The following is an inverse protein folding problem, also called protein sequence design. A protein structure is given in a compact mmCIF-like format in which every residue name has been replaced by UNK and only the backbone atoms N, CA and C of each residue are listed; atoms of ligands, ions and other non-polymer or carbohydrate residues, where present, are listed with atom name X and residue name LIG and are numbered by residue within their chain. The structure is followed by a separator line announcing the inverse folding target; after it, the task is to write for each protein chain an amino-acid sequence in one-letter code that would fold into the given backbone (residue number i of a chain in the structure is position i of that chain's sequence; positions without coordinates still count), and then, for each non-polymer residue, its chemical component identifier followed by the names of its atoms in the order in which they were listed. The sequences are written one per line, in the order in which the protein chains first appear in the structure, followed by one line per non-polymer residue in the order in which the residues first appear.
data_IF_296743091875
#
_entry.id   IF_296743091875
#
_cell.length_a   1.000
_cell.length_b   1.000
_cell.length_c   1.000
_cell.angle_alpha   90.00
_cell.angle_beta   90.00
_cell.angle_gamma   90.00
#
_symmetry.space_group_name_H-M   'P 1'
#
loop_
_entity.id
_entity.type
_entity.pdbx_description
1 polymer ?
#
# COMPACT_ATOMS: atom_id res chain seq x y z
N UNK A 1 31.30 -30.77 33.48
CA UNK A 1 30.28 -31.49 32.78
C UNK A 1 28.73 -30.71 32.25
N UNK A 2 28.27 -30.40 31.45
CA UNK A 2 27.24 -29.37 31.59
C UNK A 2 25.98 -30.40 31.73
N UNK A 3 24.81 -29.60 32.31
CA UNK A 3 23.73 -30.20 32.58
C UNK A 3 22.74 -31.12 31.50
N UNK A 4 23.00 -30.93 30.26
CA UNK A 4 22.47 -31.80 29.26
C UNK A 4 23.46 -32.69 28.83
N UNK A 5 24.47 -32.56 28.64
CA UNK A 5 25.67 -34.26 28.78
C UNK A 5 25.15 -34.85 29.83
N UNK A 6 25.38 -34.76 30.84
CA UNK A 6 24.32 -35.39 32.28
C UNK A 6 23.84 -36.11 32.65
N UNK A 7 22.59 -35.91 31.72
CA UNK A 7 20.92 -35.90 31.18
C UNK A 7 21.13 -37.09 30.04
N UNK A 8 22.02 -36.99 29.25
CA UNK A 8 22.04 -37.82 28.04
C UNK A 8 23.17 -39.05 28.23
N UNK A 9 23.57 -39.32 29.84
CA UNK A 9 24.17 -39.83 30.01
C UNK A 9 25.71 -40.02 29.24
N UNK A 10 26.16 -38.52 28.74
CA UNK A 10 27.61 -39.13 28.28
C UNK A 10 28.67 -38.85 29.16
N UNK A 11 29.74 -39.79 28.58
CA UNK A 11 31.22 -39.81 29.36
C UNK A 11 31.89 -38.71 30.12
N UNK A 12 32.31 -38.02 28.71
CA UNK A 12 32.85 -36.57 28.51
C UNK A 12 31.86 -34.98 28.09
N UNK A 13 32.20 -33.93 28.47
CA UNK A 13 31.08 -32.84 27.56
C UNK A 13 32.17 -32.32 26.50
N UNK A 14 32.13 -32.38 24.90
CA UNK A 14 33.05 -31.66 24.30
C UNK A 14 33.23 -30.38 24.31
N UNK A 15 34.83 -29.79 23.94
CA UNK A 15 35.26 -28.39 23.80
C UNK A 15 33.80 -27.72 23.14
N UNK A 16 33.27 -28.50 22.04
CA UNK A 16 32.38 -27.30 21.34
C UNK A 16 30.82 -27.95 21.77
N UNK A 17 30.11 -28.10 22.72
CA UNK A 17 29.08 -28.11 23.33
C UNK A 17 28.24 -27.21 22.73
N UNK A 18 27.35 -27.75 21.96
CA UNK A 18 26.08 -26.16 21.69
C UNK A 18 25.29 -26.08 22.83
N UNK A 19 24.87 -27.40 23.78
CA UNK A 19 24.00 -27.03 24.90
C UNK A 19 24.78 -26.33 25.62
N UNK A 20 25.85 -26.35 25.86
CA UNK A 20 26.68 -26.04 27.69
C UNK A 20 26.91 -24.69 28.02
N UNK A 21 26.31 -23.78 26.31
CA UNK A 21 26.59 -21.74 26.50
C UNK A 21 25.06 -21.80 27.44
N UNK A 22 24.28 -23.07 27.13
CA UNK A 22 22.73 -22.50 27.56
C UNK A 22 22.32 -23.40 28.81
N UNK A 23 23.15 -24.58 29.26
CA UNK A 23 22.42 -24.95 30.42
C UNK A 23 23.90 -25.51 31.07
N UNK A 24 25.01 -24.48 31.84
CA UNK A 24 26.23 -24.82 32.14
C UNK A 24 26.49 -25.43 33.38
N UNK A 25 25.30 -25.29 34.24
CA UNK A 25 25.33 -25.45 35.77
C UNK A 25 24.63 -26.81 35.86
N UNK A 26 24.66 -27.81 37.17
CA UNK A 26 23.88 -29.01 37.48
C UNK A 26 22.46 -28.47 37.61
N UNK A 27 22.03 -26.94 37.97
CA UNK A 27 20.53 -26.71 38.69
C UNK A 27 19.73 -26.30 37.17
N UNK A 28 20.35 -26.38 36.12
CA UNK A 28 19.89 -26.36 34.95
C UNK A 28 19.20 -27.57 34.58
N UNK A 29 19.24 -29.19 34.79
CA UNK A 29 18.87 -30.34 35.05
C UNK A 29 17.56 -30.15 35.10
N UNK A 30 16.97 -29.50 35.38
CA UNK A 30 14.99 -29.89 35.85
C UNK A 30 14.57 -29.28 34.15
N UNK A 31 15.45 -27.66 33.65
CA UNK A 31 15.07 -27.36 32.54
C UNK A 31 15.41 -27.93 31.62
N UNK A 32 16.77 -28.90 31.26
CA UNK A 32 16.84 -29.86 30.02
C UNK A 32 16.24 -31.04 30.05
N UNK A 33 15.89 -31.76 31.32
CA UNK A 33 15.08 -32.69 31.22
C UNK A 33 13.75 -32.53 30.71
N UNK A 34 12.70 -31.41 31.24
CA UNK A 34 11.88 -31.34 30.60
C UNK A 34 11.85 -31.01 29.04
N UNK A 35 13.26 -30.26 28.63
CA UNK A 35 13.13 -30.01 27.11
C UNK A 35 13.55 -31.52 26.35
N UNK A 36 14.38 -32.32 26.99
CA UNK A 36 14.26 -33.57 26.26
C UNK A 36 13.27 -34.49 26.72
N UNK A 37 12.37 -34.58 27.51
CA UNK A 37 11.20 -35.36 27.70
C UNK A 37 10.28 -34.64 25.99
N UNK A 38 10.12 -33.71 25.87
CA UNK A 38 9.41 -33.14 24.57
C UNK A 38 10.07 -32.74 23.33
N UNK A 39 10.94 -32.19 23.34
CA UNK A 39 11.65 -32.02 22.36
C UNK A 39 12.92 -33.09 21.46
N UNK A 40 13.18 -33.82 22.94
CA UNK A 40 14.89 -34.61 22.37
C UNK A 40 15.58 -33.17 22.59
N UNK A 41 16.79 -33.77 23.25
CA UNK A 41 17.84 -32.63 23.40
C UNK A 41 18.94 -32.35 22.29
N UNK A 42 19.08 -33.69 21.24
CA UNK A 42 19.30 -33.54 20.26
C UNK A 42 18.71 -32.55 19.07
N UNK A 43 17.16 -32.47 19.17
CA UNK A 43 16.64 -31.83 18.23
C UNK A 43 16.72 -30.18 18.74
N UNK A 44 16.73 -29.80 20.15
CA UNK A 44 16.90 -28.56 20.87
C UNK A 44 18.28 -27.91 20.31
N UNK A 45 19.58 -29.11 20.37
CA UNK A 45 20.71 -28.30 19.64
C UNK A 45 20.54 -28.00 18.34
N UNK A 46 19.94 -28.82 17.44
CA UNK A 46 19.53 -28.30 16.40
C UNK A 46 19.00 -27.01 16.03
N UNK A 47 17.93 -27.15 16.38
CA UNK A 47 16.89 -25.89 16.25
C UNK A 47 18.08 -24.54 17.71
N UNK A 48 18.65 -24.31 17.73
CA UNK A 48 19.76 -23.47 18.10
C UNK A 48 20.56 -23.22 17.45
N UNK A 49 21.31 -24.30 16.97
CA UNK A 49 22.17 -24.15 15.24
C UNK A 49 21.51 -23.31 14.58
N UNK A 50 20.30 -23.69 13.98
CA UNK A 50 19.62 -23.26 13.10
C UNK A 50 19.29 -21.68 13.18
N UNK A 51 18.80 -21.03 14.67
CA UNK A 51 18.45 -19.59 14.97
C UNK A 51 19.88 -19.26 15.12
N UNK A 52 19.54 -17.73 14.56
CA UNK A 52 20.64 -17.09 14.36
C UNK A 52 20.58 -16.46 15.93
N UNK A 53 22.56 -15.83 15.82
CA UNK A 53 22.75 -16.09 17.16
C UNK A 53 22.20 -14.85 18.86
N UNK A 54 21.28 -13.87 18.21
CA UNK A 54 20.54 -12.79 18.84
C UNK A 54 19.20 -13.17 19.22
N UNK A 55 18.67 -14.28 18.52
CA UNK A 55 17.48 -15.08 19.36
C UNK A 55 17.93 -16.06 19.72
N UNK A 56 18.21 -17.11 19.85
CA UNK A 56 18.85 -18.50 20.33
C UNK A 56 17.72 -18.41 22.12
N UNK A 57 18.32 -17.26 22.77
CA UNK A 57 18.33 -17.10 24.25
C UNK A 57 16.74 -16.71 24.10
N UNK A 58 16.29 -16.15 22.95
CA UNK A 58 14.63 -16.40 23.25
C UNK A 58 14.24 -17.84 22.72
N UNK A 59 14.40 -18.39 21.87
CA UNK A 59 13.95 -19.43 21.55
C UNK A 59 14.16 -20.42 22.84
N UNK A 60 15.05 -20.66 23.52
CA UNK A 60 15.40 -21.54 24.58
C UNK A 60 14.30 -21.10 25.67
N UNK A 61 13.87 -20.10 25.68
CA UNK A 61 12.57 -19.31 26.75
C UNK A 61 11.62 -19.96 26.44
N UNK A 62 11.45 -19.67 24.81
CA UNK A 62 9.91 -20.40 24.37
C UNK A 62 9.98 -21.67 24.34
N UNK A 63 10.80 -22.76 23.78
CA UNK A 63 10.92 -24.06 24.35
C UNK A 63 10.48 -24.96 25.64
N UNK A 64 11.45 -23.89 26.75
CA UNK A 64 11.45 -24.45 28.15
C UNK A 64 9.43 -24.22 28.89
N UNK A 65 9.12 -22.81 27.82
CA UNK A 65 7.81 -22.80 28.18
C UNK A 65 7.09 -23.77 27.40
N UNK A 66 6.86 -23.90 26.38
CA UNK A 66 6.22 -24.56 25.60
C UNK A 66 6.24 -26.12 26.77
N UNK A 67 7.96 -26.79 26.87
CA UNK A 67 7.98 -27.92 26.87
C UNK A 67 7.47 -28.15 28.76
N UNK A 68 7.23 -27.26 29.38
CA UNK A 68 6.58 -27.01 30.64
C UNK A 68 4.79 -27.27 30.71
N UNK A 69 4.45 -26.46 29.53
CA UNK A 69 3.15 -26.88 29.12
C UNK A 69 2.38 -27.65 28.82
N UNK A 70 3.36 -28.48 27.87
CA UNK A 70 3.18 -30.02 28.10
C UNK A 70 3.26 -30.83 28.73
N UNK A 71 4.48 -30.93 29.50
CA UNK A 71 4.78 -32.22 30.93
C UNK A 71 3.45 -31.78 31.64
N UNK A 72 2.41 -30.14 31.42
CA UNK A 72 1.63 -30.32 33.02
C UNK A 72 0.23 -30.56 31.96
N UNK A 73 0.08 -30.25 30.75
CA UNK A 73 -0.76 -30.70 29.82
C UNK A 73 -0.28 -31.84 28.66
N UNK A 74 -0.63 -32.97 29.03
CA UNK A 74 -0.01 -34.35 27.72
C UNK A 74 -0.69 -34.04 26.46
N UNK A 75 -2.20 -34.09 26.47
CA UNK A 75 -2.67 -33.67 24.91
C UNK A 75 -2.87 -32.18 24.33
N UNK A 76 -3.14 -31.17 24.95
CA UNK A 76 -3.59 -30.09 24.42
C UNK A 76 -2.18 -29.35 24.44
N UNK A 77 -1.31 -29.40 25.69
CA UNK A 77 0.35 -28.38 25.95
C UNK A 77 -0.30 -27.03 25.78
N UNK A 78 0.28 -26.10 25.47
CA UNK A 78 0.24 -24.50 24.95
C UNK A 78 -1.27 -24.19 24.52
N UNK A 79 -1.86 -25.36 23.53
CA UNK A 79 -2.91 -24.61 23.44
C UNK A 79 -4.26 -24.89 23.54
N UNK A 80 -4.62 -25.37 24.85
CA UNK A 80 -5.51 -25.05 25.88
C UNK A 80 -4.89 -23.78 26.98
N UNK A 81 -4.22 -23.10 26.51
CA UNK A 81 -3.71 -21.62 27.17
C UNK A 81 -4.53 -20.60 26.02
N UNK A 82 -3.79 -21.00 25.15
CA UNK A 82 -4.54 -20.46 23.40
C UNK A 82 -5.87 -20.40 23.84
N UNK A 83 -6.63 -20.80 23.87
CA UNK A 83 -8.41 -21.20 23.49
C UNK A 83 -8.50 -20.52 24.67
N UNK A 84 -7.80 -20.98 25.74
CA UNK A 84 -8.56 -20.29 27.11
C UNK A 84 -8.48 -18.44 26.86
N UNK A 85 -6.83 -18.27 26.39
CA UNK A 85 -6.72 -16.66 26.42
C UNK A 85 -8.15 -16.34 24.94
N UNK A 86 -7.83 -16.91 23.83
CA UNK A 86 -8.81 -16.55 22.99
C UNK A 86 -10.37 -16.10 23.80
N UNK A 87 -10.83 -17.54 24.20
CA UNK A 87 -12.32 -17.33 24.49
C UNK A 87 -12.16 -16.10 25.93
N UNK A 88 -11.12 -16.17 26.65
CA UNK A 88 -11.45 -14.59 27.44
C UNK A 88 -11.53 -13.73 26.84
N UNK A 89 -10.92 -13.36 25.68
CA UNK A 89 -10.67 -11.63 24.82
C UNK A 89 -12.11 -12.08 24.30
N UNK A 90 -12.85 -12.91 23.72
CA UNK A 90 -14.06 -12.81 23.13
C UNK A 90 -15.19 -12.27 24.55
N UNK A 91 -14.75 -12.87 25.48
CA UNK A 91 -15.62 -12.41 26.48
C UNK A 91 -15.51 -11.04 27.35
N UNK A 92 -14.33 -11.06 27.11
CA UNK A 92 -13.87 -9.36 27.69
C UNK A 92 -14.71 -8.36 26.23
N UNK A 93 -14.23 -8.72 25.18
CA UNK A 93 -14.48 -7.88 23.61
C UNK A 93 -16.09 -7.71 24.40
N UNK A 94 -17.11 -8.99 24.35
CA UNK A 94 -18.46 -9.22 25.27
C UNK A 94 -18.71 -8.43 26.12
N UNK A 95 -17.86 -8.25 27.21
CA UNK A 95 -17.96 -7.45 28.41
C UNK A 95 -17.79 -5.88 27.95
N UNK A 96 -17.00 -5.81 27.91
CA UNK A 96 -16.50 -4.03 27.31
C UNK A 96 -17.01 -3.66 26.03
N UNK A 97 -17.63 -4.08 25.21
CA UNK A 97 -18.61 -4.12 24.16
C UNK A 97 -19.98 -3.77 24.17
N UNK A 98 -20.34 -4.84 25.18
CA UNK A 98 -22.28 -5.06 25.41
C UNK A 98 -22.37 -4.34 26.66
N UNK A 99 -21.65 -3.54 27.69
CA UNK A 99 -22.19 -2.56 28.41
C UNK A 99 -21.81 -0.96 28.27
N UNK A 100 -20.88 -0.78 27.54
CA UNK A 100 -20.18 0.56 27.66
C UNK A 100 -20.16 1.37 26.14
N UNK A 101 -20.23 0.79 24.88
CA UNK A 101 -20.65 1.31 23.87
C UNK A 101 -21.93 1.00 23.29
N UNK A 102 -22.97 1.05 23.85
CA UNK A 102 -24.89 0.66 23.56
C UNK A 102 -24.78 2.20 24.52
N UNK A 103 -24.28 2.70 25.16
CA UNK A 103 -24.55 3.71 25.74
C UNK A 103 -23.95 5.17 25.69
N UNK A 104 -22.97 5.21 24.20
CA UNK A 104 -22.08 6.25 24.47
C UNK A 104 -23.07 6.98 22.84
N UNK A 105 -23.41 8.15 23.54
CA UNK A 105 -23.80 8.83 21.91
C UNK A 105 -23.38 9.41 20.91
N UNK A 106 -23.49 9.10 19.98
CA UNK A 106 -23.17 8.71 18.27
C UNK A 106 -21.93 10.35 18.31
N UNK A 107 -22.07 11.33 19.28
CA UNK A 107 -21.47 12.00 18.87
C UNK A 107 -20.24 11.95 19.55
N UNK A 108 -20.27 11.35 21.17
CA UNK A 108 -19.05 10.98 21.59
C UNK A 108 -18.28 10.07 21.25
N UNK A 109 -18.64 9.12 20.01
CA UNK A 109 -17.84 8.25 19.49
C UNK A 109 -17.33 8.83 18.52
N UNK A 110 -18.13 9.51 17.99
CA UNK A 110 -17.68 10.54 16.95
C UNK A 110 -16.42 10.97 17.07
N UNK A 111 -16.21 11.78 18.19
CA UNK A 111 -15.59 12.94 18.64
C UNK A 111 -14.22 11.88 19.35
N UNK A 112 -14.60 10.55 19.42
CA UNK A 112 -13.17 9.83 20.15
C UNK A 112 -12.48 8.82 18.83
N UNK A 113 -13.67 8.58 17.86
CA UNK A 113 -12.58 8.30 16.74
C UNK A 113 -12.11 9.47 16.16
N UNK A 114 -12.49 10.80 15.82
CA UNK A 114 -12.13 11.71 15.29
C UNK A 114 -10.73 11.83 15.26
N UNK A 115 -10.21 11.60 16.82
CA UNK A 115 -9.13 11.93 17.47
C UNK A 115 -7.95 10.95 17.30
N UNK A 116 -8.51 9.60 16.84
CA UNK A 116 -7.33 8.50 16.60
C UNK A 116 -6.56 8.35 15.43
N UNK A 117 -5.19 8.09 15.27
CA UNK A 117 -5.03 7.94 14.17
C UNK A 117 -5.48 6.51 13.17
N UNK A 118 -4.79 6.44 12.00
CA UNK A 118 -5.14 5.74 11.30
C UNK A 118 -5.18 4.10 11.30
N UNK A 119 -4.06 4.11 12.45
CA UNK A 119 -3.32 2.80 12.32
C UNK A 119 -4.56 2.10 13.62
N UNK A 120 -5.03 3.13 14.87
CA UNK A 120 -6.26 2.02 15.42
C UNK A 120 -7.34 2.17 14.67
N UNK A 121 -7.58 3.45 13.95
CA UNK A 121 -8.79 3.26 13.36
C UNK A 121 -8.84 1.95 12.20
N UNK A 122 -8.25 1.31 11.93
CA UNK A 122 -8.28 0.28 10.69
C UNK A 122 -8.72 -0.81 11.79
N UNK A 123 -8.35 -0.91 12.92
CA UNK A 123 -8.31 -1.73 13.64
C UNK A 123 -9.63 -2.07 14.45
N UNK A 124 -10.01 -0.97 14.69
CA UNK A 124 -11.77 -0.61 14.93
C UNK A 124 -12.78 -0.85 13.99
N UNK A 125 -12.14 -1.26 12.47
CA UNK A 125 -13.05 -1.48 11.66
C UNK A 125 -13.41 -3.06 11.76
N UNK A 126 -12.62 -4.02 12.45
CA UNK A 126 -13.10 -5.40 13.09
C UNK A 126 -14.26 -5.45 14.01
N UNK A 127 -14.46 -4.17 15.29
CA UNK A 127 -14.87 -4.44 16.53
C UNK A 127 -16.41 -4.49 16.37
N UNK A 128 -17.33 -3.87 15.34
CA UNK A 128 -18.72 -3.96 15.22
C UNK A 128 -18.74 -3.88 13.59
N UNK A 129 -19.67 -3.81 13.05
CA UNK A 129 -20.42 -3.24 11.87
C UNK A 129 -20.77 -1.84 11.54
N UNK A 130 -21.22 -1.26 12.92
CA UNK A 130 -21.57 -0.07 13.48
C UNK A 130 -20.29 1.00 13.49
N UNK A 131 -19.45 0.49 13.66
CA UNK A 131 -17.88 1.02 14.21
C UNK A 131 -17.39 1.28 12.70
N UNK A 132 -17.68 -0.09 12.36
CA UNK A 132 -17.30 0.06 10.44
C UNK A 132 -17.53 1.24 9.82
N UNK A 133 -19.17 1.23 9.26
CA UNK A 133 -19.57 2.39 9.15
C UNK A 133 -19.69 4.23 9.83
N UNK A 134 -19.23 3.91 11.30
CA UNK A 134 -18.94 5.33 11.59
C UNK A 134 -17.55 5.53 11.20
N UNK A 135 -16.83 4.72 11.62
CA UNK A 135 -15.01 5.13 10.61
C UNK A 135 -15.39 5.17 9.14
N UNK A 136 -16.25 5.03 8.27
CA UNK A 136 -15.66 4.73 6.91
C UNK A 136 -16.60 6.15 6.51
N UNK A 137 -17.87 6.67 7.28
CA UNK A 137 -18.61 7.26 7.39
C UNK A 137 -18.04 8.70 7.72
N UNK A 138 -17.51 8.85 8.79
CA UNK A 138 -17.48 10.45 9.40
C UNK A 138 -15.83 10.52 9.63
N UNK A 139 -14.95 9.84 10.04
CA UNK A 139 -13.44 10.13 9.90
C UNK A 139 -12.76 9.84 8.63
N UNK A 140 -12.96 9.07 8.03
CA UNK A 140 -12.32 9.12 6.81
C UNK A 140 -13.13 10.04 5.43
N UNK A 141 -14.31 10.64 5.90
CA UNK A 141 -14.77 11.75 4.97
C UNK A 141 -14.61 13.14 5.57
N UNK A 142 -14.00 13.36 6.89
CA UNK A 142 -13.39 14.74 7.22
C UNK A 142 -12.12 14.65 7.29
N UNK A 143 -10.87 13.74 7.07
CA UNK A 143 -9.82 13.89 7.20
C UNK A 143 -9.29 13.65 5.67
N UNK A 144 -10.16 13.35 4.85
CA UNK A 144 -10.11 13.08 3.04
C UNK A 144 -9.23 14.38 2.58
N UNK A 145 -8.16 14.26 1.81
CA UNK A 145 -7.62 15.46 1.09
C UNK A 145 -7.34 14.78 -0.48
N UNK A 146 -7.65 15.63 -1.30
CA UNK A 146 -7.41 15.47 -2.70
C UNK A 146 -5.43 15.75 -2.86
N UNK A 147 -4.96 14.85 -2.99
CA UNK A 147 -3.31 15.20 -3.03
C UNK A 147 -2.98 15.44 -4.91
N UNK A 148 -2.70 16.31 -5.00
CA UNK A 148 -2.18 16.90 -6.23
C UNK A 148 -1.09 16.82 -6.64
N UNK A 149 -0.47 16.48 -7.38
CA UNK A 149 1.28 16.34 -7.83
C UNK A 149 1.73 17.59 -9.07
N UNK A 150 2.79 17.97 -8.91
CA UNK A 150 3.10 18.50 -10.24
C UNK A 150 4.37 18.54 -9.82
N UNK A 151 4.94 19.84 -9.83
CA UNK A 151 6.43 20.50 -9.54
C UNK A 151 6.58 20.55 -8.10
N UNK A 152 5.49 20.20 -7.16
CA UNK A 152 5.23 19.80 -5.89
C UNK A 152 4.44 19.38 -5.38
N UNK A 153 3.91 18.92 -4.40
CA UNK A 153 2.84 18.42 -3.52
C UNK A 153 1.94 18.97 -3.46
N UNK A 154 0.44 19.04 -3.28
CA UNK A 154 -0.29 20.22 -3.19
C UNK A 154 -1.35 19.32 -2.29
N UNK A 155 -2.38 19.89 -1.31
CA UNK A 155 -3.59 19.19 -1.00
C UNK A 155 -4.45 20.20 -1.01
N UNK A 156 -5.42 19.58 -1.13
CA UNK A 156 -6.96 20.31 -1.20
C UNK A 156 -7.89 20.17 0.59
N UNK A 157 -7.89 21.04 1.03
CA UNK A 157 -8.52 20.81 2.25
C UNK A 157 -10.10 21.38 1.80
N UNK A 158 -11.24 20.77 2.41
CA UNK A 158 -12.45 21.78 2.58
C UNK A 158 -13.66 20.42 1.71
N UNK A 159 -14.81 20.94 2.57
CA UNK A 159 -16.25 20.92 1.51
C UNK A 159 -17.00 21.68 0.87
N UNK A 160 -16.59 23.21 1.51
CA UNK A 160 -17.48 24.17 0.41
C UNK A 160 -16.61 25.38 -0.50
N UNK A 161 -15.16 24.74 0.14
CA UNK A 161 -14.10 26.04 -0.65
C UNK A 161 -12.94 25.21 -0.23
N UNK A 162 -12.08 24.89 -1.28
CA UNK A 162 -10.60 23.97 -1.06
C UNK A 162 -9.73 25.14 -1.13
N UNK A 163 -9.18 24.88 0.29
CA UNK A 163 -7.64 26.30 0.52
C UNK A 163 -7.14 24.93 -0.12
N UNK A 164 -5.44 25.55 -0.84
CA UNK A 164 -4.79 24.68 -1.60
C UNK A 164 -3.27 25.28 -0.26
N UNK A 165 -3.04 23.68 0.40
CA UNK A 165 -1.74 24.01 0.64
C UNK A 165 -0.46 23.60 0.37
N UNK A 166 -0.24 24.10 -0.73
CA UNK A 166 1.40 24.00 -0.60
C UNK A 166 2.19 22.44 1.34
N UNK A 167 2.05 21.41 0.44
CA UNK A 167 2.97 20.60 1.47
C UNK A 167 4.08 21.02 1.52
N UNK A 168 4.87 20.87 2.81
CA UNK A 168 6.26 21.57 3.33
C UNK A 168 7.38 20.19 2.21
N UNK A 169 8.13 20.76 1.63
CA UNK A 169 8.92 20.41 0.13
C UNK A 169 9.99 19.63 1.77
N UNK A 170 9.83 17.86 1.54
CA UNK A 170 10.52 17.43 2.29
C UNK A 170 11.97 17.15 1.91
N UNK A 171 12.34 17.94 0.97
CA UNK A 171 13.66 18.63 0.38
C UNK A 171 14.27 19.55 0.59
N UNK A 172 15.46 19.96 1.80
CA UNK A 172 15.79 20.67 1.68
C UNK A 172 17.48 20.52 0.72
N UNK A 173 17.69 21.12 -0.25
CA UNK A 173 18.96 20.89 -1.26
C UNK A 173 19.27 21.60 -2.41
N UNK A 174 19.97 21.82 -3.14
CA UNK A 174 20.06 22.48 -4.42
C UNK A 174 19.46 21.91 -5.77
N UNK A 175 19.09 23.03 -5.93
CA UNK A 175 18.12 22.83 -7.50
C UNK A 175 16.61 22.26 -6.79
N UNK A 176 15.62 22.60 -7.98
CA UNK A 176 13.91 22.42 -7.72
C UNK A 176 14.24 21.03 -8.32
N UNK A 177 13.41 20.38 -7.64
CA UNK A 177 12.79 19.07 -8.75
C UNK A 177 12.02 19.43 -10.18
N UNK A 178 12.19 18.97 -10.83
CA UNK A 178 11.03 18.89 -12.02
C UNK A 178 10.03 18.11 -11.78
N UNK A 179 10.21 17.01 -11.23
CA UNK A 179 8.62 16.59 -11.22
C UNK A 179 8.30 15.64 -10.14
N UNK A 180 7.49 15.66 -9.07
CA UNK A 180 6.77 14.84 -7.82
C UNK A 180 5.63 14.33 -8.43
N UNK A 181 5.86 12.65 -8.42
CA UNK A 181 4.86 11.74 -8.55
C UNK A 181 4.80 11.19 -6.90
N UNK A 182 3.08 10.97 -7.05
CA UNK A 182 2.86 9.95 -6.00
C UNK A 182 2.20 8.82 -6.80
N UNK A 183 3.06 7.75 -6.09
CA UNK A 183 2.91 6.47 -6.64
C UNK A 183 2.04 5.96 -5.51
N UNK A 184 1.51 6.05 -4.75
CA UNK A 184 0.03 5.45 -3.71
C UNK A 184 0.23 5.95 -2.48
N UNK A 185 -0.62 5.86 -1.53
CA UNK A 185 -0.92 6.12 0.26
C UNK A 185 -1.06 4.71 0.19
N UNK A 186 -0.76 4.74 1.75
CA UNK A 186 -0.36 4.26 2.65
C UNK A 186 -0.71 4.11 4.27
N UNK A 187 -1.73 3.93 5.20
CA UNK A 187 -1.82 4.65 6.36
C UNK A 187 -1.50 5.87 6.53
N UNK A 188 -2.02 6.68 5.85
CA UNK A 188 -1.44 8.19 5.68
C UNK A 188 0.00 8.63 5.41
N UNK A 189 0.48 7.23 5.04
CA UNK A 189 2.29 7.49 4.74
C UNK A 189 1.70 7.92 2.97
N UNK A 190 2.63 8.88 1.90
CA UNK A 190 2.35 9.16 0.85
C UNK A 190 3.87 8.13 0.07
N UNK A 191 3.54 7.24 -0.96
CA UNK A 191 5.14 7.50 -1.44
C UNK A 191 5.25 8.05 -2.92
N UNK A 192 6.06 9.03 -2.96
CA UNK A 192 6.88 9.67 -3.80
C UNK A 192 7.92 9.25 -4.23
N UNK A 193 7.52 9.62 -5.73
CA UNK A 193 9.07 9.33 -7.00
C UNK A 193 8.86 10.96 -7.17
N UNK A 194 10.44 11.05 -7.16
CA UNK A 194 11.17 12.48 -7.16
C UNK A 194 12.05 12.47 -8.83
N UNK A 195 11.90 13.32 -9.44
CA UNK A 195 12.35 13.59 -10.45
C UNK A 195 13.19 14.30 -11.04
N UNK A 196 14.34 14.90 -11.39
CA UNK A 196 15.34 15.64 -12.09
C UNK A 196 15.72 15.24 -13.09
N UNK A 197 16.28 16.08 -13.70
CA UNK A 197 17.65 15.38 -14.89
C UNK A 197 18.43 14.56 -14.69
N UNK A 198 18.77 14.03 -13.68
CA UNK A 198 20.48 13.81 -13.53
C UNK A 198 19.97 12.86 -12.32
N UNK A 199 19.00 12.71 -11.57
CA UNK A 199 18.79 12.14 -10.50
C UNK A 199 17.03 11.65 -10.16
N UNK A 200 16.61 10.52 -9.68
CA UNK A 200 15.66 10.18 -9.29
C UNK A 200 15.30 9.03 -7.77
N UNK A 201 14.49 10.00 -7.15
CA UNK A 201 14.52 8.86 -5.82
C UNK A 201 12.99 8.82 -5.35
N UNK A 202 12.93 7.70 -4.83
CA UNK A 202 11.37 7.41 -4.00
C UNK A 202 12.05 8.07 -2.75
N UNK A 203 10.42 7.85 -1.95
CA UNK A 203 10.41 8.48 -0.44
C UNK A 203 9.30 8.21 0.36
N UNK A 204 9.53 7.66 1.37
CA UNK A 204 8.00 7.94 2.26
C UNK A 204 7.73 9.03 2.44
N UNK A 205 6.79 9.52 2.53
CA UNK A 205 6.65 11.03 2.90
C UNK A 205 4.52 10.75 4.05
N UNK A 206 4.91 11.29 5.04
CA UNK A 206 3.52 11.67 5.79
C UNK A 206 3.52 13.49 5.78
N UNK A 207 2.66 13.90 4.75
CA UNK A 207 2.61 15.16 5.32
C UNK A 207 1.90 16.08 5.96
N UNK A 208 1.43 15.26 7.13
CA UNK A 208 0.84 15.93 8.39
C UNK A 208 2.20 15.57 9.28
N UNK A 209 2.70 15.10 9.65
CA UNK A 209 3.83 14.64 10.76
C UNK A 209 4.79 15.35 10.09
N UNK A 210 5.49 15.51 8.68
CA UNK A 210 6.28 16.48 7.82
C UNK A 210 7.70 15.40 8.06
N UNK A 211 7.31 14.46 8.76
CA UNK A 211 8.50 13.06 8.65
C UNK A 211 8.76 12.52 7.24
N UNK A 212 9.68 11.86 6.34
CA UNK A 212 10.13 11.39 5.38
C UNK A 212 11.55 10.61 5.38
N UNK A 213 10.93 9.74 4.79
CA UNK A 213 12.20 8.34 4.61
C UNK A 213 12.47 7.99 3.59
N UNK A 214 14.05 8.26 3.16
CA UNK A 214 14.65 8.00 2.16
C UNK A 214 14.45 6.52 1.19
N UNK A 215 14.00 6.28 0.14
CA UNK A 215 13.97 4.62 -0.11
C UNK A 215 15.47 4.08 -0.66
N UNK A 216 15.80 3.05 -0.64
CA UNK A 216 16.98 2.68 -1.94
C UNK A 216 16.65 2.99 -3.06
N UNK A 217 17.49 3.79 -4.15
CA UNK A 217 17.24 3.68 -5.41
C UNK A 217 17.45 2.54 -6.13
N UNK A 218 16.03 2.09 -6.98
CA UNK A 218 16.09 0.56 -7.67
C UNK A 218 17.73 0.60 -8.67
N UNK A 219 17.84 -0.68 -9.00
CA UNK A 219 19.12 -1.32 -9.69
C UNK A 219 18.82 -0.28 -10.94
N UNK A 220 20.19 -0.02 -11.49
CA UNK A 220 20.27 0.82 -12.61
C UNK A 220 19.48 2.06 -12.55
N UNK A 221 19.13 3.10 -11.49
CA UNK A 221 18.79 3.99 -11.00
C UNK A 221 19.43 5.17 -11.85
N UNK A 222 20.93 5.51 -12.01
CA UNK A 222 21.47 6.34 -13.13
C UNK A 222 20.90 6.17 -14.57
N UNK A 223 19.97 5.49 -14.69
CA UNK A 223 19.52 5.04 -16.25
C UNK A 223 18.28 5.98 -16.18
N UNK A 224 17.40 5.91 -14.98
CA UNK A 224 16.21 6.89 -14.79
C UNK A 224 16.20 7.80 -14.87
N UNK A 225 16.32 8.51 -16.03
CA UNK A 225 16.12 9.61 -16.18
C UNK A 225 14.34 10.52 -16.75
N UNK A 226 14.59 11.97 -16.24
CA UNK A 226 13.05 12.25 -16.56
C UNK A 226 12.53 11.75 -17.80
N UNK A 227 11.42 11.25 -17.74
CA UNK A 227 10.15 10.96 -18.96
C UNK A 227 10.48 9.80 -19.10
N UNK A 228 11.11 9.01 -18.42
CA UNK A 228 11.48 7.03 -19.00
C UNK A 228 10.43 6.28 -17.98
N UNK A 229 10.12 6.88 -16.71
CA UNK A 229 8.81 6.10 -15.86
C UNK A 229 7.67 6.01 -17.21
N UNK A 230 7.58 5.15 -17.11
CA UNK A 230 6.38 4.48 -17.89
C UNK A 230 5.18 3.58 -16.94
N UNK A 231 5.12 3.14 -15.76
CA UNK A 231 4.43 2.83 -14.96
C UNK A 231 5.17 2.52 -13.71
N UNK A 232 4.53 3.18 -12.73
CA UNK A 232 3.96 2.94 -11.50
C UNK A 232 3.35 2.79 -10.28
N UNK A 233 2.93 1.90 -9.27
CA UNK A 233 2.32 1.71 -8.68
C UNK A 233 2.60 1.16 -6.88
N UNK A 234 1.14 0.78 -6.42
CA UNK A 234 1.52 0.32 -5.05
C UNK A 234 0.60 -0.04 -4.73
N UNK A 235 0.60 -1.45 -4.15
CA UNK A 235 -0.43 -2.43 -3.57
C UNK A 235 0.39 -3.57 -2.38
N UNK A 236 -0.32 -4.63 -2.25
CA UNK A 236 -0.14 -5.53 -1.81
C UNK A 236 -1.05 -7.07 -2.39
N UNK A 237 -0.60 -8.09 -1.96
CA UNK A 237 -1.39 -9.17 -2.51
C UNK A 237 -2.43 -9.33 -1.88
N UNK A 238 -4.11 -10.48 -2.26
CA UNK A 238 -5.00 -10.50 -2.19
C UNK A 238 -5.21 -10.55 -0.70
N UNK A 239 -4.29 -11.84 -0.53
CA UNK A 239 -4.32 -12.10 1.37
C UNK A 239 -3.21 -11.61 1.63
N UNK A 240 -3.31 -10.56 1.02
CA UNK A 240 -1.24 -10.32 2.05
C UNK A 240 -2.03 -8.65 2.83
N UNK A 241 -1.45 -8.71 4.15
CA UNK A 241 -1.43 -7.38 4.57
C UNK A 241 -0.82 -6.29 4.14
N UNK A 242 -1.52 -4.97 4.41
CA UNK A 242 -0.49 -3.96 4.03
C UNK A 242 0.75 -3.40 4.38
N UNK A 243 1.15 -4.40 5.35
CA UNK A 243 2.37 -4.41 5.84
C UNK A 243 3.33 -5.02 5.10
N UNK A 244 3.27 -5.83 3.73
CA UNK A 244 3.51 -6.97 2.57
C UNK A 244 3.50 -5.68 1.53
N UNK A 245 3.14 -4.65 1.21
CA UNK A 245 3.29 -3.66 0.44
C UNK A 245 3.97 -3.44 -0.50
N UNK A 246 4.06 -3.71 -1.58
CA UNK A 246 5.36 -3.70 -2.40
C UNK A 246 5.16 -2.33 -3.51
N UNK A 247 6.17 -1.55 -3.75
CA UNK A 247 6.04 -0.65 -5.11
C UNK A 247 6.67 -0.95 -6.33
N UNK A 248 5.77 -1.17 -7.15
CA UNK A 248 5.84 -1.65 -8.18
C UNK A 248 6.22 -0.48 -9.54
N UNK A 249 7.81 -0.22 -10.14
CA UNK A 249 7.97 0.47 -11.03
C UNK A 249 8.33 -0.30 -12.53
N UNK A 250 7.70 0.34 -13.18
CA UNK A 250 8.07 0.30 -15.23
C UNK A 250 8.92 1.22 -15.86
N UNK A 251 9.82 0.79 -17.03
CA UNK A 251 10.26 1.71 -17.63
C UNK A 251 10.61 1.10 -19.18
N UNK A 252 10.36 2.07 -19.63
CA UNK A 252 10.97 1.69 -21.20
C UNK A 252 12.36 2.22 -21.60
N UNK A 253 13.41 1.85 -22.74
CA UNK A 253 14.61 2.61 -23.13
C UNK A 253 15.40 3.38 -22.74
N UNK A 254 16.38 2.48 -21.92
CA UNK A 254 17.49 2.61 -21.19
C UNK A 254 18.58 3.22 -22.19
N UNK A 255 18.96 4.99 -21.97
CA UNK A 255 20.17 4.97 -22.73
C UNK A 255 21.02 5.45 -21.05
N UNK A 256 21.73 4.33 -20.86
CA UNK A 256 22.41 4.43 -19.78
C UNK A 256 23.39 5.21 -19.84
N UNK A 257 23.62 5.95 -18.69
CA UNK A 257 24.99 7.01 -18.83
C UNK A 257 26.28 5.97 -18.32
N UNK A 258 25.91 5.48 -17.38
CA UNK A 258 27.38 4.52 -17.29
C UNK A 258 27.96 3.76 -18.38
N UNK A 259 27.08 3.14 -18.94
CA UNK A 259 27.11 1.88 -20.09
C UNK A 259 27.27 2.41 -21.32
N UNK A 260 27.27 3.40 -21.80
CA UNK A 260 27.03 4.44 -22.96
C UNK A 260 26.52 3.48 -24.01
N UNK A 261 25.31 2.53 -23.44
CA UNK A 261 24.88 1.71 -24.64
C UNK A 261 22.95 2.12 -24.49
N UNK A 262 22.62 1.95 -25.68
CA UNK A 262 21.46 1.59 -26.06
C UNK A 262 20.90 0.48 -25.39
N UNK A 263 19.74 0.51 -24.24
CA UNK A 263 19.15 -1.09 -24.83
C UNK A 263 17.38 -0.67 -24.72
N UNK A 264 16.66 -1.93 -25.63
CA UNK A 264 15.22 -1.34 -25.95
C UNK A 264 14.83 -2.68 -24.82
N UNK A 265 15.36 -3.06 -23.40
CA UNK A 265 14.78 -3.80 -22.64
C UNK A 265 14.21 -3.04 -21.56
N UNK A 266 12.78 -3.54 -21.55
CA UNK A 266 11.50 -3.19 -20.53
C UNK A 266 12.28 -3.67 -19.10
N UNK A 267 11.82 -3.21 -17.75
CA UNK A 267 12.16 -3.50 -16.84
C UNK A 267 11.23 -2.99 -15.74
N UNK A 268 10.78 -4.50 -15.02
CA UNK A 268 10.10 -4.43 -13.88
C UNK A 268 11.12 -4.30 -12.93
N UNK A 269 11.03 -2.98 -11.75
CA UNK A 269 11.72 -3.31 -10.45
C UNK A 269 10.49 -2.86 -9.14
N UNK A 270 10.49 -4.10 -8.52
CA UNK A 270 9.73 -4.82 -7.42
C UNK A 270 10.21 -4.59 -5.72
N UNK A 271 10.05 -2.95 -5.14
CA UNK A 271 10.76 -3.47 -3.77
C UNK A 271 9.40 -3.61 -3.25
N UNK A 272 10.24 -4.93 -2.28
CA UNK A 272 9.09 -5.06 -0.88
C UNK A 272 9.55 -4.06 0.44
N UNK A 273 8.30 -3.51 0.47
CA UNK A 273 8.38 -2.61 2.16
C UNK A 273 8.82 -3.61 2.97
N UNK A 274 8.56 -4.87 3.61
CA UNK A 274 8.99 -5.70 4.28
C UNK A 274 10.46 -6.31 4.51
N UNK A 275 10.88 -6.16 3.04
CA UNK A 275 11.64 -6.94 3.37
C UNK A 275 13.19 -6.11 3.20
N UNK A 276 12.58 -5.00 2.65
CA UNK A 276 13.44 -3.40 2.33
C UNK A 276 14.37 -3.61 0.90
N UNK A 277 14.17 -4.33 0.06
CA UNK A 277 14.80 -4.82 -1.06
C UNK A 277 14.11 -4.76 -2.40
N UNK A 278 14.82 -4.80 -3.36
CA UNK A 278 14.52 -4.62 -4.74
C UNK A 278 14.51 -6.17 -5.57
N UNK A 279 14.07 -6.29 -5.96
CA UNK A 279 13.87 -7.67 -6.69
C UNK A 279 13.57 -6.97 -8.58
N UNK A 280 13.52 -8.09 -9.53
CA UNK A 280 13.41 -7.56 -10.82
C UNK A 280 12.89 -8.88 -11.78
N UNK A 281 11.72 -9.17 -11.79
CA UNK A 281 11.31 -10.17 -12.10
C UNK A 281 11.05 -9.90 -13.40
N UNK A 282 11.10 -10.86 -14.44
CA UNK A 282 10.68 -11.15 -15.42
C UNK A 282 9.27 -10.88 -16.11
N UNK A 283 9.02 -9.81 -15.75
CA UNK A 283 7.57 -9.40 -16.54
C UNK A 283 7.64 -8.47 -17.50
N UNK A 284 6.97 -9.11 -18.72
CA UNK A 284 6.90 -7.75 -19.96
C UNK A 284 5.35 -6.65 -19.35
N UNK A 285 5.97 -5.73 -18.87
CA UNK A 285 4.78 -4.44 -19.32
C UNK A 285 3.94 -4.30 -20.33
N UNK A 286 4.51 -5.19 -21.55
CA UNK A 286 3.51 -4.68 -22.65
C UNK A 286 4.06 -3.03 -22.91
N UNK A 287 3.01 -2.82 -24.07
CA UNK A 287 3.93 -1.70 -25.70
C UNK A 287 4.45 -0.70 -25.28
N UNK A 288 5.24 -0.05 -26.16
CA UNK A 288 5.77 1.50 -25.66
C UNK A 288 4.97 2.39 -25.92
N UNK A 289 3.30 2.39 -25.49
CA UNK A 289 2.28 3.25 -25.19
C UNK A 289 3.29 4.81 -24.31
N UNK A 290 2.12 5.62 -24.96
CA UNK A 290 2.56 6.76 -23.73
C UNK A 290 1.27 7.04 -22.98
N UNK A 291 1.63 6.51 -21.23
CA UNK A 291 0.54 6.95 -20.60
C UNK A 291 1.33 6.65 -19.35
N UNK A 292 2.16 8.23 -18.54
CA UNK A 292 1.98 8.01 -17.53
C UNK A 292 1.37 7.81 -16.21
N UNK A 293 1.31 6.57 -15.91
CA UNK A 293 -0.58 6.66 -14.84
C UNK A 293 -0.01 5.74 -13.54
N UNK A 294 -0.33 6.54 -12.57
CA UNK A 294 -0.64 5.42 -11.47
C UNK A 294 -0.98 4.17 -11.46
N UNK A 295 -0.63 3.23 -11.43
CA UNK A 295 -0.81 1.93 -11.09
C UNK A 295 -2.30 2.33 -10.44
N UNK A 296 -3.80 1.49 -10.50
CA UNK A 296 -4.65 1.65 -9.87
C UNK A 296 -4.48 0.31 -9.04
N UNK A 297 -4.91 0.36 -7.65
CA UNK A 297 -4.46 -1.04 -6.23
C UNK A 297 -6.19 -1.36 -6.52
N UNK A 298 -6.60 -2.59 -6.62
CA UNK A 298 -7.45 -3.37 -6.46
C UNK A 298 -7.76 -4.35 -6.09
N UNK A 299 -8.03 -5.35 -4.95
CA UNK A 299 -7.96 -6.51 -4.77
C UNK A 299 -6.75 -7.74 -5.00
N UNK A 300 -5.39 -7.14 -4.57
CA UNK A 300 -4.87 -8.04 -5.05
C UNK A 300 -3.80 -7.22 -6.66
N UNK A 301 -4.31 -6.48 -6.80
CA UNK A 301 -4.26 -6.36 -8.56
C UNK A 301 -3.64 -5.07 -8.95
N UNK A 302 -2.68 -4.06 -9.94
CA UNK A 302 -2.20 -3.43 -10.24
C UNK A 302 -2.70 -3.23 -11.31
N UNK A 303 -3.35 -1.90 -11.80
CA UNK A 303 -4.25 -1.61 -12.96
C UNK A 303 -3.42 -0.66 -13.82
N UNK A 304 -2.97 -0.69 -15.15
CA UNK A 304 -2.65 0.62 -15.82
C UNK A 304 -3.43 0.78 -17.23
N UNK A 305 -3.43 1.80 -17.46
CA UNK A 305 -4.04 1.88 -19.17
C UNK A 305 -2.69 2.19 -19.71
N UNK A 306 -2.34 1.52 -21.30
CA UNK A 306 -1.16 1.69 -22.01
C UNK A 306 -2.10 2.15 -23.36
N UNK A 307 -1.28 2.57 -23.99
CA UNK A 307 -1.62 3.12 -25.55
C UNK A 307 -0.95 4.13 -26.18
N UNK A 308 -1.40 4.62 -27.91
CA UNK A 308 -1.16 5.72 -28.28
C UNK A 308 -2.07 6.36 -28.27
N UNK A 309 -1.81 7.94 -28.60
CA UNK A 309 -2.51 8.62 -29.18
C UNK A 309 -2.88 8.92 -30.44
N UNK A 310 -4.79 7.88 -30.60
CA UNK A 310 -5.15 7.56 -31.59
C UNK A 310 -5.86 6.28 -31.87
N UNK A 311 -5.11 5.36 -31.31
CA UNK A 311 -5.22 4.01 -30.48
C UNK A 311 -6.03 3.47 -29.59
N UNK A 312 -6.72 2.44 -29.92
CA UNK A 312 -7.62 1.81 -29.31
C UNK A 312 -6.34 1.04 -27.81
N UNK A 313 -6.82 1.86 -26.74
CA UNK A 313 -6.49 1.63 -25.36
C UNK A 313 -6.18 0.73 -25.05
N UNK A 314 -5.05 -0.14 -24.10
CA UNK A 314 -5.31 -1.46 -23.43
C UNK A 314 -5.13 -1.11 -22.04
N UNK A 315 -5.57 -2.30 -21.03
CA UNK A 315 -5.40 -2.29 -19.48
C UNK A 315 -4.57 -3.48 -19.62
N UNK A 316 -3.55 -3.41 -18.50
CA UNK A 316 -2.67 -3.96 -18.10
C UNK A 316 -2.78 -4.25 -16.56
N UNK A 317 -2.91 -5.08 -16.15
CA UNK A 317 -3.31 -6.02 -14.98
C UNK A 317 -2.46 -6.97 -14.50
N UNK A 318 -1.29 -6.56 -13.23
CA UNK A 318 -0.42 -7.12 -12.77
C UNK A 318 -0.91 -8.15 -11.02
N UNK A 319 -0.98 -9.12 -11.16
CA UNK A 319 -0.96 -10.02 -9.67
C UNK A 319 0.43 -9.30 -8.99
N UNK A 320 -0.23 -8.31 -7.61
CA UNK A 320 0.92 -7.52 -7.24
C UNK A 320 2.10 -9.33 -6.13
N UNK A 321 1.13 -10.07 -6.00
CA UNK A 321 1.22 -11.33 -4.71
C UNK A 321 2.50 -12.37 -6.02
N UNK A 322 1.89 -12.79 -7.07
CA UNK A 322 2.54 -13.81 -7.82
C UNK A 322 3.98 -13.15 -8.54
N UNK A 323 3.57 -11.48 -8.97
CA UNK A 323 4.34 -11.17 -9.96
C UNK A 323 4.43 -11.51 -11.25
N UNK A 324 4.03 -12.44 -11.78
CA UNK A 324 4.42 -13.77 -12.94
C UNK A 324 2.67 -13.34 -13.35
N UNK A 325 2.90 -13.19 -14.91
CA UNK A 325 1.82 -13.41 -15.93
C UNK A 325 1.06 -11.96 -15.82
N UNK A 326 1.43 -10.67 -16.64
CA UNK A 326 0.29 -9.70 -16.90
C UNK A 326 -0.69 -9.93 -17.83
N UNK A 327 -1.86 -10.04 -17.44
CA UNK A 327 -2.99 -10.15 -18.14
C UNK A 327 -3.57 -8.71 -18.98
N UNK A 328 -3.79 -8.85 -20.61
CA UNK A 328 -4.01 -7.45 -21.41
C UNK A 328 -5.58 -7.69 -21.26
N UNK A 329 -6.48 -6.79 -21.22
CA UNK A 329 -8.06 -6.50 -21.83
C UNK A 329 -7.43 -5.27 -22.16
N UNK A 330 -9.17 -5.44 -23.13
CA UNK A 330 -9.35 -4.20 -24.18
C UNK A 330 -9.75 -2.96 -23.29
N UNK A 331 -9.85 -1.90 -23.38
CA UNK A 331 -10.11 -1.01 -22.80
C UNK A 331 -11.45 -0.44 -23.23
N UNK A 332 -12.35 0.22 -22.96
CA UNK A 332 -13.60 0.58 -23.20
C UNK A 332 -14.01 1.30 -24.20
N UNK A 333 -14.74 1.55 -25.04
CA UNK A 333 -15.35 2.21 -26.39
C UNK A 333 -15.32 3.47 -25.83
N UNK A 334 -14.53 4.36 -26.58
CA UNK A 334 -13.86 5.78 -26.52
C UNK A 334 -12.88 5.84 -25.45
N UNK A 335 -11.63 5.19 -25.33
CA UNK A 335 -10.55 5.15 -25.09
C UNK A 335 -9.38 6.12 -25.66
N UNK A 336 -9.82 5.82 -27.08
CA UNK A 336 -8.95 6.22 -28.18
C UNK A 336 -8.99 7.53 -28.38
N UNK A 337 -10.07 8.18 -27.87
CA UNK A 337 -10.83 9.69 -28.26
C UNK A 337 -10.80 10.53 -27.69
N UNK A 338 -9.50 10.89 -26.86
CA UNK A 338 -9.83 12.43 -25.60
C UNK A 338 -8.92 11.83 -24.46
N UNK A 339 -9.33 11.85 -23.38
CA UNK A 339 -8.87 12.12 -22.01
C UNK A 339 -9.23 11.11 -21.17
N UNK A 340 -8.40 9.77 -21.04
CA UNK A 340 -9.15 8.90 -19.99
C UNK A 340 -8.45 8.75 -18.81
N UNK A 341 -9.22 8.17 -17.60
CA UNK A 341 -8.61 7.67 -16.65
C UNK A 341 -8.90 6.38 -15.93
N UNK A 342 -8.24 5.95 -15.46
CA UNK A 342 -8.58 4.59 -14.46
C UNK A 342 -8.65 4.50 -12.93
N UNK A 343 -9.87 4.24 -12.52
CA UNK A 343 -9.85 4.32 -11.05
C UNK A 343 -10.44 3.35 -10.54
N UNK A 344 -11.07 3.41 -9.34
CA UNK A 344 -12.13 2.69 -8.97
C UNK A 344 -13.54 3.11 -8.70
N UNK A 345 -14.66 2.45 -8.82
CA UNK A 345 -16.36 3.00 -8.24
C UNK A 345 -16.66 1.88 -8.00
N UNK A 346 -17.49 1.96 -6.81
CA UNK A 346 -17.78 0.33 -5.80
C UNK A 346 -17.30 -0.19 -5.20
N UNK A 347 -15.92 -0.56 -5.47
CA UNK A 347 -15.24 -0.65 -5.50
C UNK A 347 -15.06 -2.48 -6.40
N UNK A 348 -15.54 -1.82 -7.78
CA UNK A 348 -14.48 -2.07 -8.90
C UNK A 348 -13.69 -1.88 -9.83
N UNK A 349 -13.04 -2.23 -10.77
CA UNK A 349 -12.43 -1.11 -11.38
C UNK A 349 -13.03 -0.55 -12.76
N UNK A 350 -12.52 0.72 -12.68
CA UNK A 350 -13.28 1.62 -13.82
C UNK A 350 -12.67 2.43 -14.66
N UNK A 351 -13.37 2.65 -15.54
CA UNK A 351 -12.45 4.11 -16.94
C UNK A 351 -13.42 5.01 -16.78
N UNK A 352 -12.96 6.14 -16.80
CA UNK A 352 -13.99 7.46 -17.38
C UNK A 352 -13.02 8.12 -18.90
N UNK A 353 -13.66 7.38 -19.78
CA UNK A 353 -13.11 7.99 -21.58
C UNK A 353 -14.28 9.28 -21.39
N UNK A 354 -13.53 10.31 -22.16
CA UNK A 354 -13.64 11.40 -22.69
C UNK A 354 -14.03 11.14 -24.79
N UNK A 355 -14.99 11.65 -24.92
CA UNK A 355 -14.87 11.33 -26.55
C UNK A 355 -15.36 12.77 -26.83
N UNK A 356 -15.26 12.99 -28.31
CA UNK A 356 -16.60 14.43 -28.56
C UNK A 356 -17.03 15.35 -28.71
N UNK A 357 -17.70 14.82 -27.46
CA UNK A 357 -18.47 15.98 -26.55
C UNK A 357 -19.04 15.19 -25.22
N UNK A 358 -18.66 13.83 -25.08
CA UNK A 358 -19.41 12.90 -23.85
C UNK A 358 -18.51 12.45 -23.40
N UNK A 359 -18.42 12.16 -21.85
CA UNK A 359 -17.94 11.42 -20.91
C UNK A 359 -18.61 10.13 -20.79
N UNK A 360 -18.34 9.35 -19.97
CA UNK A 360 -18.56 7.95 -20.12
C UNK A 360 -18.02 7.14 -18.92
N UNK A 361 -18.65 7.08 -18.55
CA UNK A 361 -18.22 6.00 -16.76
C UNK A 361 -18.50 4.63 -16.74
N UNK A 362 -17.50 3.83 -17.20
CA UNK A 362 -17.04 2.15 -17.66
C UNK A 362 -16.66 1.25 -16.27
N UNK A 363 -17.59 0.76 -16.22
CA UNK A 363 -17.26 -0.25 -14.97
C UNK A 363 -17.08 -1.75 -15.30
N UNK A 364 -15.88 -2.46 -14.66
CA UNK A 364 -15.60 -3.74 -14.59
C UNK A 364 -17.14 -4.47 -14.17
N UNK A 365 -17.36 -5.68 -15.42
CA UNK A 365 -18.47 -6.57 -14.61
C UNK A 365 -18.21 -7.24 -13.33
N UNK A 366 -16.58 -8.00 -13.61
CA UNK A 366 -16.08 -8.63 -12.92
C UNK A 366 -15.22 -8.22 -11.45
N UNK A 367 -15.01 -8.98 -10.11
CA UNK A 367 -14.54 -8.04 -9.31
C UNK A 367 -12.91 -9.07 -9.49
N UNK A 368 -12.41 -10.15 -10.13
CA UNK A 368 -11.72 -10.91 -10.35
C UNK A 368 -11.22 -11.29 -11.88
N UNK A 369 -11.19 -10.26 -12.85
CA UNK A 369 -11.13 -9.96 -13.98
C UNK A 369 -11.48 -11.20 -15.04
N UNK A 370 -12.35 -12.86 -14.31
CA UNK A 370 -12.38 -13.62 -15.27
C UNK A 370 -13.81 -13.29 -16.42
N UNK A 371 -14.50 -12.11 -16.35
CA UNK A 371 -14.95 -11.83 -17.49
C UNK A 371 -14.88 -10.55 -17.78
N UNK A 372 -13.87 -10.52 -18.71
CA UNK A 372 -13.37 -8.49 -18.99
C UNK A 372 -14.29 -7.96 -19.87
N UNK A 373 -15.39 -7.75 -19.60
CA UNK A 373 -16.54 -7.27 -20.18
C UNK A 373 -17.01 -5.64 -18.84
N UNK A 374 -16.86 -4.24 -19.86
CA UNK A 374 -17.35 -3.47 -19.40
C UNK A 374 -18.95 -2.60 -19.87
N UNK A 375 -19.36 -2.41 -18.41
CA UNK A 375 -21.07 -2.04 -18.71
C UNK A 375 -20.93 -0.52 -17.89
N UNK A 376 -21.45 0.83 -19.38
CA UNK A 376 -21.80 2.29 -19.18
C UNK A 376 -22.89 2.36 -18.04
N UNK A 377 -22.20 2.88 -17.03
CA UNK A 377 -22.78 3.36 -15.55
C UNK A 377 -23.31 4.74 -16.06
N UNK A 378 -22.60 5.54 -16.39
CA UNK A 378 -23.02 6.86 -16.13
C UNK A 378 -22.26 7.56 -17.48
N UNK A 379 -23.32 8.13 -17.81
CA UNK A 379 -23.11 9.06 -19.57
C UNK A 379 -23.51 10.44 -19.50
N UNK A 380 -22.44 11.76 -19.86
CA UNK A 380 -22.81 13.20 -19.73
C UNK A 380 -21.96 13.71 -20.44
N UNK A 381 -22.76 15.32 -20.41
CA UNK A 381 -21.81 16.32 -22.31
C UNK A 381 -21.23 17.04 -21.38
N UNK A 382 -19.81 17.19 -21.89
CA UNK A 382 -19.16 18.71 -21.38
C UNK A 382 -19.59 19.57 -21.22
N UNK A 383 -21.65 19.93 -22.55
CA UNK A 383 -22.16 21.00 -21.85
C UNK A 383 -22.86 21.11 -20.69
N UNK A 384 -22.93 19.80 -19.68
CA UNK A 384 -23.55 19.73 -18.14
C UNK A 384 -22.80 20.39 -17.18
N UNK A 385 -21.43 20.45 -18.00
CA UNK A 385 -20.38 21.24 -17.03
C UNK A 385 -19.78 22.65 -17.28
N UNK A 386 -21.11 23.00 -18.35
CA UNK A 386 -21.12 24.57 -18.56
C UNK A 386 -19.49 25.13 -19.03
N UNK A 387 -18.91 24.26 -19.83
CA UNK A 387 -17.39 24.28 -20.71
C UNK A 387 -17.20 23.55 -21.78
N UNK A 388 -16.34 24.11 -22.64
CA UNK A 388 -15.81 23.45 -24.35
C UNK A 388 -15.24 22.33 -23.57
N UNK A 389 -15.60 21.16 -23.82
CA UNK A 389 -15.50 19.99 -23.77
C UNK A 389 -13.85 19.52 -24.18
N UNK A 390 -13.70 20.31 -25.02
CA UNK A 390 -11.70 19.54 -25.26
C UNK A 390 -10.87 20.53 -24.53
N UNK A 391 -11.63 21.52 -24.02
CA UNK A 391 -10.67 22.01 -22.74
C UNK A 391 -10.70 21.29 -21.78
N UNK A 392 -11.62 20.42 -21.12
CA UNK A 392 -11.45 19.05 -19.68
C UNK A 392 -10.51 17.88 -20.35
N UNK A 393 -9.96 17.73 -18.88
CA UNK A 393 -9.42 16.21 -18.75
C UNK A 393 -9.41 15.96 -17.45
N UNK A 394 -9.62 14.78 -17.49
CA UNK A 394 -9.95 13.76 -16.12
C UNK A 394 -8.54 13.97 -15.34
N UNK A 395 -8.80 13.91 -14.29
CA UNK A 395 -7.41 13.36 -13.33
C UNK A 395 -7.53 12.28 -12.46
N UNK A 396 -8.87 12.61 -11.88
CA UNK A 396 -9.25 10.62 -11.37
C UNK A 396 -10.36 10.85 -11.19
N UNK A 397 -11.10 9.99 -10.87
CA UNK A 397 -12.37 9.33 -9.75
C UNK A 397 -12.07 9.02 -8.49
N UNK A 398 -12.86 10.07 -7.77
CA UNK A 398 -12.70 9.63 -6.07
C UNK A 398 -14.00 8.39 -5.75
N UNK A 399 -13.42 8.17 -4.36
CA UNK A 399 -14.80 6.97 -3.64
C UNK A 399 -16.19 7.05 -3.95
N UNK A 400 -16.27 8.22 -3.15
CA UNK A 400 -17.44 8.32 -3.64
C UNK A 400 -18.21 9.10 -5.13
N UNK A 401 -17.52 8.65 -5.47
CA UNK A 401 -18.09 8.52 -7.78
C UNK A 401 -17.97 9.68 -7.97
N UNK A 402 -17.50 10.93 -7.37
CA UNK A 402 -17.19 12.63 -8.01
C UNK A 402 -15.92 12.22 -8.79
N UNK A 403 -15.80 12.61 -10.03
CA UNK A 403 -15.30 12.74 -11.41
C UNK A 403 -14.29 14.07 -10.78
N UNK A 404 -12.82 14.02 -10.75
CA UNK A 404 -12.07 15.58 -11.07
C UNK A 404 -11.80 15.70 -12.32
N UNK A 405 -12.01 17.25 -12.92
CA UNK A 405 -11.84 17.54 -14.07
C UNK A 405 -10.51 18.51 -13.88
N UNK A 406 -9.70 19.07 -15.05
CA UNK A 406 -9.12 19.68 -15.06
C UNK A 406 -9.22 20.63 -16.06
N UNK A 407 -9.71 22.18 -15.90
CA UNK A 407 -9.78 22.80 -17.76
C UNK A 407 -8.59 23.36 -17.95
N UNK A 408 -8.33 23.46 -19.00
CA UNK A 408 -7.12 23.15 -19.65
C UNK A 408 -6.32 24.82 -19.67
N UNK A 409 -7.39 25.37 -20.21
CA UNK A 409 -7.23 26.87 -20.47
C UNK A 409 -7.43 27.91 -19.24
N UNK A 410 -8.30 27.22 -17.80
CA UNK A 410 -8.80 28.32 -16.96
C UNK A 410 -7.52 28.10 -15.74
N UNK A 411 -6.94 27.34 -15.21
CA UNK A 411 -6.07 26.34 -14.20
C UNK A 411 -7.41 26.04 -13.43
N UNK A 412 -8.51 25.93 -13.56
CA UNK A 412 -9.71 25.35 -12.51
C UNK A 412 -9.71 23.39 -12.42
N UNK A 413 -10.04 23.87 -11.50
CA UNK A 413 -10.43 22.15 -11.06
C UNK A 413 -11.73 21.72 -10.93
N UNK A 414 -12.58 21.17 -11.28
CA UNK A 414 -14.26 20.93 -11.75
C UNK A 414 -14.60 19.13 -10.85
N UNK A 415 -15.37 19.42 -9.85
CA UNK A 415 -15.74 18.35 -8.92
C UNK A 415 -17.19 18.50 -9.90
N UNK A 416 -17.49 17.33 -10.09
CA UNK A 416 -18.42 16.82 -11.07
C UNK A 416 -19.38 15.53 -10.41
N UNK A 417 -20.37 15.44 -9.53
CA UNK A 417 -21.03 14.45 -9.56
C UNK A 417 -21.82 13.62 -10.75
N UNK A 418 -21.57 12.55 -11.25
CA UNK A 418 -22.58 11.95 -11.89
C UNK A 418 -23.88 11.54 -11.93
N UNK A 419 -23.79 11.37 -10.58
CA UNK A 419 -25.32 10.84 -10.16
C UNK A 419 -26.37 12.21 -9.79
N UNK A 420 -25.78 13.42 -9.68
CA UNK A 420 -26.72 14.74 -9.96
C UNK A 420 -26.60 15.73 -10.57
N UNK A 421 -26.38 14.69 -12.26
CA UNK A 421 -26.69 15.30 -13.24
C UNK A 421 -26.24 16.72 -13.49
N UNK A 422 -25.98 17.94 -13.02
CA UNK A 422 -25.80 19.21 -13.06
C UNK A 422 -24.82 20.02 -11.91
N UNK A 423 -24.74 19.09 -10.50
CA UNK A 423 -24.15 19.50 -9.18
C UNK A 423 -22.76 19.71 -9.62
N UNK A 424 -22.23 20.17 -9.52
CA UNK A 424 -20.40 20.73 -9.82
C UNK A 424 -20.28 21.63 -8.56
N UNK A 425 -18.93 21.53 -8.12
CA UNK A 425 -18.14 22.79 -7.71
C UNK A 425 -16.84 22.77 -8.78
N UNK A 426 -16.31 24.34 -8.58
CA UNK A 426 -15.70 24.72 -9.69
C UNK A 426 -14.50 25.68 -9.00
N UNK A 427 -13.03 25.32 -8.49
CA UNK A 427 -12.24 25.58 -7.78
C UNK A 427 -10.80 26.43 -9.00
N UNK A 428 -10.60 27.27 -8.23
CA UNK A 428 -9.38 28.12 -9.51
C UNK A 428 -7.90 28.15 -8.49
N UNK A 429 -7.01 27.40 -9.86
CA UNK A 429 -5.88 27.32 -9.44
C UNK A 429 -4.70 28.11 -9.56
N UNK A 430 -4.02 28.60 -8.85
CA UNK A 430 -3.28 30.21 -8.62
C UNK A 430 -1.75 29.60 -10.06
N UNK A 431 -1.64 28.84 -9.73
CA UNK A 431 -0.21 28.01 -10.28
C UNK A 431 -0.84 26.56 -11.14
N UNK A 432 0.17 26.17 -12.33
CA UNK A 432 -0.19 25.22 -13.47
C UNK A 432 0.15 24.06 -12.68
N UNK A 433 0.16 23.08 -12.59
CA UNK A 433 0.14 21.93 -11.94
C UNK A 433 -0.27 20.47 -12.68
N UNK A 434 0.70 19.24 -12.97
CA UNK A 434 0.75 18.31 -13.61
C UNK A 434 0.02 16.89 -13.08
N UNK A 435 -1.33 17.27 -13.50
CA UNK A 435 -2.41 15.73 -13.97
C UNK A 435 -2.50 14.87 -13.17
N UNK A 436 -1.59 14.51 -12.00
CA UNK A 436 -2.14 13.16 -11.72
C UNK A 436 -3.16 13.85 -9.90
N UNK A 437 -3.89 13.00 -9.43
CA UNK A 437 -4.42 13.33 -8.24
C UNK A 437 -5.29 12.34 -7.40
N UNK A 438 -4.76 11.69 -6.74
CA UNK A 438 -4.96 10.70 -5.37
C UNK A 438 -5.83 11.22 -4.30
N UNK A 439 -6.66 10.15 -3.97
CA UNK A 439 -7.60 10.92 -2.31
C UNK A 439 -6.51 9.98 -1.33
N UNK A 440 -6.08 10.91 -0.30
CA UNK A 440 -5.20 10.55 0.69
C UNK A 440 -6.35 11.32 2.26
N UNK A 441 -5.98 10.09 3.67
CA UNK A 441 -6.02 10.04 4.66
C UNK A 441 -5.40 10.65 5.36
N UNK A 442 -5.24 11.24 6.02
CA UNK A 442 -4.45 11.83 7.14
C UNK A 442 -4.09 10.73 8.20
N UNK A 443 -2.78 10.64 8.75
CA UNK A 443 -2.73 10.14 10.11
C UNK A 443 -1.28 10.52 10.53
N UNK A 444 -1.58 9.72 11.85
CA UNK A 444 0.39 9.76 12.62
C UNK A 444 1.02 9.09 12.23
N UNK A 445 0.88 8.19 11.47
CA UNK A 445 1.87 7.34 11.09
C UNK A 445 3.30 7.38 11.03
N UNK A 446 4.33 6.97 11.51
CA UNK A 446 5.70 7.62 11.02
C UNK A 446 6.46 7.01 10.01
N UNK A 447 6.87 7.27 8.80
CA UNK A 447 7.24 6.20 7.25
C UNK A 447 8.45 5.47 8.06
N UNK A 448 8.83 5.59 9.45
CA UNK A 448 9.66 4.25 10.21
C UNK A 448 9.48 3.58 10.57
N UNK A 449 7.95 3.36 11.21
CA UNK A 449 7.40 2.30 11.08
C UNK A 449 6.80 1.09 10.19
N UNK A 450 6.91 1.81 9.10
CA UNK A 450 6.38 1.30 7.83
C UNK A 450 7.99 0.17 7.18
N UNK A 451 8.89 0.88 7.48
CA UNK A 451 10.39 0.54 7.43
C UNK A 451 11.24 -0.36 8.31
N UNK A 452 10.42 -0.52 9.63
CA UNK A 452 11.32 -1.22 11.18
C UNK A 452 10.41 -2.63 11.24
N UNK A 453 9.86 -3.07 10.22
CA UNK A 453 9.95 -4.74 10.30
C UNK A 453 11.03 -5.48 10.50
N UNK A 454 12.41 -4.92 10.84
CA UNK A 454 13.83 -6.12 10.72
C UNK A 454 13.93 -7.35 11.68
#
# INVERSE_FOLDING_TARGET
MCAACTILNKKTCPPMCGLKTYFPNPEDEKTISGLHRVFHATNVERMIYLTKVDERNKLIKSLEREARMRIENPVMGCIDVIEALEKRIENLLFSLFGLFVRNLPDDVIHNILSRLSAKPLMRFKCVSAYWNTQITESYFKSHRKLLLSGTSLYALKGKNAYSRVELPSPFETRGHWRKVLVVGTLYGIVVLALEREDAFQLMLYNPLTREANKLPNPPRSCCISAGKLRAYGFGYGYDATPHDSKIVIGYSKVFCKCSRSKSDRKYCHVFSLKRGSWTTPETDFGSDGILRTAGVFINGYLNWIFGYPGEKLSITVLDVEEMKNVTRMDAPVGTDQGSSCLGTLHKRLCVVTQTNSRFRVWVLNTERYLHKEWSKTYSFTGVCIGRDYHRLRTICILEDGRIVLKDSKSRRLIFYDPSKGFSRSVFRCTQPFTATGIEYVESLASPSDICLLR
#
